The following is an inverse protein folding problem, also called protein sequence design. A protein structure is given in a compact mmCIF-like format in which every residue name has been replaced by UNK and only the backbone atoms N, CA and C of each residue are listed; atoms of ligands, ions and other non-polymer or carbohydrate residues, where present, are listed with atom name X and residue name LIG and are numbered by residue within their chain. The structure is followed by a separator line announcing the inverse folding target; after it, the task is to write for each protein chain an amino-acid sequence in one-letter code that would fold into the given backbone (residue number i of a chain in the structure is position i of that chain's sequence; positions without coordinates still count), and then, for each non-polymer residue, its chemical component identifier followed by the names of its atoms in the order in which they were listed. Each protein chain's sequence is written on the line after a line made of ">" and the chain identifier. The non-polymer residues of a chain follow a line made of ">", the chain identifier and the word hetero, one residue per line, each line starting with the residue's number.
data_IF_300262628351
#
_entry.id   IF_300262628351
#
_cell.length_a   1.000
_cell.length_b   1.000
_cell.length_c   1.000
_cell.angle_alpha   90.00
_cell.angle_beta   90.00
_cell.angle_gamma   90.00
#
_symmetry.space_group_name_H-M   'P 1'
#
loop_
_entity.id
_entity.type
_entity.pdbx_description
1 polymer ?
#
# COMPACT_ATOMS: atom_id res chain seq x y z
N UNK A 1 24.89 8.01 -4.72
CA UNK A 1 24.40 7.64 -3.59
C UNK A 1 24.37 6.72 -2.58
N UNK A 2 24.45 6.58 -1.53
CA UNK A 2 24.82 5.32 -0.53
C UNK A 2 24.17 3.70 -0.91
N UNK A 3 24.87 2.99 -0.72
CA UNK A 3 24.62 1.56 -0.88
C UNK A 3 24.14 0.74 0.33
N UNK A 4 22.93 0.32 0.12
CA UNK A 4 22.48 -0.50 1.71
C UNK A 4 22.28 -2.10 0.89
N UNK A 5 22.93 -2.61 1.61
CA UNK A 5 23.02 -4.28 1.25
C UNK A 5 21.54 -4.89 1.72
N UNK A 6 21.16 -5.53 0.55
CA UNK A 6 19.52 -6.09 0.60
C UNK A 6 19.43 -7.79 -0.27
N UNK A 7 19.24 -8.57 1.01
CA UNK A 7 19.30 -10.15 0.26
C UNK A 7 17.55 -10.36 -0.29
N UNK A 8 16.65 -10.02 -0.55
CA UNK A 8 15.55 -9.95 -0.89
C UNK A 8 14.88 -10.86 -2.12
N UNK A 9 13.63 -11.29 -2.28
CA UNK A 9 12.92 -12.11 -3.07
C UNK A 9 11.58 -11.46 -2.97
N UNK A 10 11.27 -10.49 -2.46
CA UNK A 10 9.77 -9.76 -2.95
C UNK A 10 9.77 -8.75 -3.82
N UNK A 11 11.09 -7.79 -4.32
CA UNK A 11 11.34 -7.06 -5.72
C UNK A 11 12.78 -7.58 -5.86
N UNK A 12 13.09 -8.51 -6.47
CA UNK A 12 14.77 -9.38 -6.71
C UNK A 12 14.67 -8.16 -8.11
N UNK A 13 15.93 -7.90 -7.99
CA UNK A 13 16.12 -6.90 -9.04
C UNK A 13 15.99 -5.64 -9.55
N UNK A 14 15.03 -5.35 -8.23
CA UNK A 14 14.20 -3.74 -8.47
C UNK A 14 15.36 -2.76 -7.68
N UNK A 15 14.94 -1.22 -8.11
CA UNK A 15 15.60 -0.44 -7.21
C UNK A 15 14.84 -0.25 -5.77
N UNK A 16 13.36 -0.54 -5.74
CA UNK A 16 12.84 -0.04 -4.45
C UNK A 16 11.40 -1.39 -4.59
N UNK A 17 10.83 -1.15 -3.54
CA UNK A 17 9.39 -1.81 -3.61
C UNK A 17 8.19 -1.55 -4.27
N UNK A 18 8.40 -0.26 -4.54
CA UNK A 18 7.72 0.24 -5.15
C UNK A 18 7.73 0.45 -6.34
N UNK A 19 6.64 0.57 -7.48
CA UNK A 19 6.63 0.55 -9.19
C UNK A 19 5.95 1.49 -9.79
N UNK A 20 6.65 1.88 -10.70
CA UNK A 20 5.59 2.88 -11.69
C UNK A 20 4.03 1.67 -11.97
N UNK A 21 3.54 1.93 -13.38
CA UNK A 21 2.53 1.34 -13.96
C UNK A 21 3.21 0.44 -15.18
N UNK A 22 4.27 0.81 -14.93
CA UNK A 22 5.13 -0.12 -16.44
C UNK A 22 5.97 -1.04 -16.18
N UNK A 23 5.60 -1.40 -14.71
CA UNK A 23 6.53 -2.34 -13.82
C UNK A 23 7.71 -1.57 -13.59
N UNK A 24 8.84 -0.76 -13.84
CA UNK A 24 9.83 -0.06 -13.25
C UNK A 24 10.12 0.26 -12.10
N UNK A 25 10.52 -0.28 -11.68
CA UNK A 25 10.83 0.05 -9.75
C UNK A 25 11.71 1.14 -9.92
N UNK A 26 11.16 2.25 -8.78
CA UNK A 26 11.41 3.47 -8.41
C UNK A 26 12.70 3.31 -7.73
N UNK A 27 13.63 4.03 -7.47
CA UNK A 27 14.67 4.58 -6.60
C UNK A 27 14.58 5.46 -5.75
N UNK A 28 14.95 4.94 -4.20
CA UNK A 28 14.56 5.45 -3.18
C UNK A 28 15.84 6.67 -3.11
N UNK A 29 15.11 8.04 -2.26
CA UNK A 29 15.94 8.88 -2.56
C UNK A 29 17.21 9.71 -2.40
N UNK A 30 17.32 8.49 -1.09
CA UNK A 30 18.30 8.67 -0.09
C UNK A 30 19.44 7.83 -0.22
N UNK A 31 19.36 6.58 -0.85
CA UNK A 31 20.05 5.46 -1.08
C UNK A 31 19.95 4.59 -2.46
N UNK A 32 20.92 3.20 -2.41
CA UNK A 32 20.08 2.34 -3.56
C UNK A 32 20.72 1.21 -2.55
N UNK A 33 19.78 0.40 -3.03
CA UNK A 33 19.52 -1.50 -2.85
C UNK A 33 20.74 -1.82 -3.48
N UNK A 34 21.49 -2.91 -3.09
CA UNK A 34 22.69 -3.28 -3.07
C UNK A 34 22.63 -5.05 -2.60
N UNK A 35 22.39 -5.44 -3.80
CA UNK A 35 22.55 -7.20 -3.90
C UNK A 35 23.91 -7.87 -4.21
N UNK A 36 25.15 -7.38 -3.94
CA UNK A 36 26.36 -7.55 -4.43
C UNK A 36 26.76 -7.12 -3.10
N UNK A 37 28.35 -7.53 -3.09
CA UNK A 37 28.98 -7.13 -1.74
C UNK A 37 29.19 -5.19 -1.67
N UNK A 38 28.99 -4.50 -0.53
CA UNK A 38 29.10 -3.23 -0.98
C UNK A 38 29.30 -2.89 0.81
N UNK A 39 29.96 -1.78 0.96
CA UNK A 39 30.04 -1.16 1.94
C UNK A 39 29.20 -0.51 3.02
N UNK A 40 28.28 -1.53 3.43
CA UNK A 40 26.93 -1.27 4.47
C UNK A 40 27.16 -1.78 5.95
N UNK A 41 27.15 -1.36 6.46
CA UNK A 41 27.22 -1.82 7.95
C UNK A 41 25.62 -2.76 8.27
N UNK A 42 24.54 -2.62 7.91
CA UNK A 42 23.42 -3.34 7.67
C UNK A 42 23.15 -4.18 6.87
N UNK A 43 22.49 -5.72 7.18
CA UNK A 43 22.20 -6.26 6.05
C UNK A 43 20.97 -6.19 6.08
N UNK A 44 20.08 -5.80 4.68
CA UNK A 44 18.23 -6.12 5.25
C UNK A 44 17.89 -7.14 4.59
N UNK A 45 16.87 -7.75 4.99
CA UNK A 45 16.34 -8.99 4.37
C UNK A 45 14.61 -9.05 4.60
N UNK A 46 14.25 -9.06 3.42
CA UNK A 46 12.51 -8.68 3.14
C UNK A 46 12.02 -10.81 3.55
N UNK A 47 10.64 -10.89 3.66
CA UNK A 47 10.15 -11.92 4.18
C UNK A 47 10.31 -13.01 4.12
N UNK A 48 10.69 -13.71 3.06
CA UNK A 48 11.24 -14.59 1.95
C UNK A 48 12.68 -14.95 3.05
N UNK A 49 13.55 -14.10 2.87
CA UNK A 49 14.77 -14.30 3.27
C UNK A 49 15.28 -13.69 4.27
N UNK A 50 14.19 -13.70 5.67
CA UNK A 50 14.68 -13.56 7.16
C UNK A 50 14.85 -14.27 7.66
N UNK A 51 15.25 -15.93 6.91
CA UNK A 51 15.14 -17.39 7.95
C UNK A 51 16.77 -17.51 6.96
N UNK A 52 17.56 -17.10 5.87
CA UNK A 52 18.21 -17.33 5.18
C UNK A 52 19.44 -17.53 5.76
N UNK A 53 20.09 -19.12 6.12
CA UNK A 53 21.18 -19.53 6.83
C UNK A 53 22.34 -18.65 6.57
N UNK A 54 22.53 -17.81 5.44
CA UNK A 54 23.86 -16.47 5.25
C UNK A 54 23.49 -15.28 5.75
N UNK A 55 22.33 -15.11 6.87
CA UNK A 55 21.59 -14.19 7.23
C UNK A 55 22.52 -14.56 8.56
N UNK A 56 22.82 -15.37 9.26
CA UNK A 56 23.60 -15.56 10.19
C UNK A 56 25.24 -15.44 10.36
N UNK A 57 25.80 -14.56 9.46
CA UNK A 57 27.24 -14.27 9.01
C UNK A 57 26.87 -12.90 8.75
N UNK A 58 26.11 -12.39 9.32
CA UNK A 58 26.24 -10.96 9.17
C UNK A 58 26.17 -10.07 10.42
N UNK A 59 27.38 -9.48 10.88
CA UNK A 59 27.19 -8.82 12.27
C UNK A 59 26.13 -7.80 12.62
N UNK A 60 25.68 -6.95 11.65
CA UNK A 60 24.47 -6.73 11.68
C UNK A 60 23.47 -6.56 11.10
N UNK A 61 22.17 -6.65 11.19
CA UNK A 61 21.12 -7.41 10.45
C UNK A 61 19.47 -6.49 10.47
N UNK A 62 18.72 -6.29 9.75
CA UNK A 62 17.91 -5.86 9.81
C UNK A 62 16.91 -6.12 8.48
N UNK A 63 15.37 -6.91 9.30
CA UNK A 63 14.13 -7.22 9.24
C UNK A 63 13.54 -6.43 8.21
N UNK A 64 12.74 -6.45 7.13
CA UNK A 64 11.67 -6.06 6.48
C UNK A 64 10.38 -6.97 6.20
N UNK A 65 9.70 -6.90 6.93
CA UNK A 65 8.25 -7.70 6.79
C UNK A 65 7.24 -6.58 6.10
N UNK A 66 7.64 -6.79 4.65
CA UNK A 66 6.90 -6.40 3.38
C UNK A 66 5.16 -6.86 3.33
N UNK A 67 5.64 -7.92 3.09
CA UNK A 67 4.56 -8.91 2.31
C UNK A 67 3.26 -9.03 3.57
N UNK A 68 1.94 -9.31 3.30
CA UNK A 68 1.34 -9.21 4.31
C UNK A 68 0.85 -10.46 4.66
N UNK A 69 0.16 -11.15 6.04
CA UNK A 69 0.36 -12.23 6.47
C UNK A 69 -0.96 -13.01 5.71
N UNK A 70 -1.74 -12.59 4.97
CA UNK A 70 -2.39 -13.05 3.76
C UNK A 70 -1.83 -13.48 2.76
N UNK A 71 -0.66 -12.91 2.50
CA UNK A 71 0.49 -13.48 1.42
C UNK A 71 1.20 -14.85 1.75
N UNK A 72 1.86 -13.93 2.93
CA UNK A 72 2.81 -14.64 3.77
C UNK A 72 2.79 -14.74 5.34
N UNK A 73 2.18 -15.74 6.24
CA UNK A 73 2.01 -15.92 7.06
C UNK A 73 2.89 -16.32 8.16
N UNK A 74 4.50 -17.60 7.00
CA UNK A 74 5.50 -17.85 8.23
C UNK A 74 6.08 -16.51 8.53
N UNK A 75 6.59 -15.65 7.93
CA UNK A 75 7.67 -14.86 8.58
C UNK A 75 7.49 -14.02 9.93
N UNK A 76 6.30 -13.90 9.98
CA UNK A 76 5.43 -13.35 11.33
C UNK A 76 5.43 -14.04 12.60
N UNK A 77 5.26 -15.60 12.02
CA UNK A 77 5.21 -16.20 12.84
C UNK A 77 6.99 -16.61 13.49
N UNK A 78 7.68 -16.72 12.81
CA UNK A 78 9.12 -17.18 12.38
C UNK A 78 9.38 -16.05 13.08
N UNK A 79 9.32 -14.76 13.25
CA UNK A 79 10.25 -13.60 13.78
C UNK A 79 9.91 -13.74 15.02
N UNK A 80 8.40 -13.82 15.52
CA UNK A 80 8.25 -14.02 17.44
C UNK A 80 9.57 -14.41 18.36
N UNK A 81 10.09 -16.03 17.83
CA UNK A 81 10.60 -16.24 18.38
C UNK A 81 12.06 -16.22 17.98
N UNK A 82 12.73 -15.44 16.89
CA UNK A 82 13.87 -14.87 16.23
C UNK A 82 14.48 -13.64 15.92
N UNK A 83 13.54 -12.74 17.14
CA UNK A 83 14.01 -11.40 16.70
C UNK A 83 14.70 -10.84 17.42
N UNK A 84 15.50 -11.74 18.30
CA UNK A 84 17.07 -11.27 18.75
C UNK A 84 17.99 -11.41 17.57
N UNK A 85 18.11 -11.97 16.90
CA UNK A 85 18.56 -12.23 15.68
C UNK A 85 18.41 -11.05 14.53
N UNK A 86 18.05 -9.87 14.84
CA UNK A 86 17.93 -8.62 14.56
C UNK A 86 17.82 -7.62 15.44
N UNK A 87 18.80 -6.73 14.59
CA UNK A 87 18.77 -4.75 15.23
C UNK A 87 17.83 -4.45 15.00
N UNK A 88 16.95 -4.34 13.74
CA UNK A 88 15.56 -3.34 13.67
C UNK A 88 14.88 -4.92 12.73
N UNK A 89 13.47 -4.46 13.28
CA UNK A 89 12.37 -5.23 12.27
C UNK A 89 11.78 -3.97 12.00
N UNK A 90 11.44 -3.68 10.42
CA UNK A 90 10.77 -3.11 9.78
C UNK A 90 8.94 -4.21 9.72
N UNK A 91 7.91 -3.41 10.03
CA UNK A 91 6.66 -4.27 9.83
C UNK A 91 5.56 -3.15 10.25
N UNK A 92 4.43 -3.38 9.72
CA UNK A 92 3.36 -2.38 9.88
C UNK A 92 1.94 -3.37 10.65
N UNK A 93 2.60 -4.40 10.77
CA UNK A 93 2.20 -5.38 12.17
C UNK A 93 1.71 -4.91 13.71
N UNK A 94 0.71 -4.51 13.55
CA UNK A 94 0.08 -3.62 15.24
C UNK A 94 0.36 -4.47 16.06
N UNK A 95 0.43 -5.80 16.27
CA UNK A 95 0.54 -6.48 17.13
C UNK A 95 2.09 -7.54 17.58
N UNK A 96 3.00 -6.94 16.51
CA UNK A 96 4.12 -6.49 16.64
C UNK A 96 4.83 -5.75 17.04
N UNK A 97 4.32 -4.54 16.85
CA UNK A 97 4.49 -3.00 17.15
C UNK A 97 4.13 -2.99 18.47
N UNK A 98 3.14 -3.12 19.19
CA UNK A 98 2.59 -2.96 20.35
C UNK A 98 3.26 -3.91 21.33
N UNK A 99 4.17 -4.70 21.16
CA UNK A 99 4.59 -6.43 21.62
C UNK A 99 5.76 -5.36 23.25
N UNK A 100 6.18 -4.51 23.27
CA UNK A 100 6.54 -3.57 23.87
C UNK A 100 8.64 -4.08 23.52
N UNK A 101 8.64 -4.52 22.01
CA UNK A 101 10.39 -4.81 21.94
C UNK A 101 10.48 -3.74 21.21
N UNK A 102 11.63 -2.83 20.80
CA UNK A 102 11.96 -1.46 20.80
C UNK A 102 12.49 -1.90 19.18
N UNK A 103 12.64 -3.08 18.71
CA UNK A 103 13.27 -3.68 17.55
C UNK A 103 12.38 -3.54 16.55
N UNK A 104 10.67 -3.52 16.69
CA UNK A 104 10.03 -3.55 16.13
C UNK A 104 9.73 -2.15 15.88
N UNK A 105 9.66 -1.56 14.30
CA UNK A 105 9.79 -0.71 13.54
C UNK A 105 8.45 -0.93 13.05
N UNK A 106 7.70 0.76 12.70
CA UNK A 106 6.82 1.08 12.08
C UNK A 106 6.84 0.49 10.49
N UNK A 107 6.83 0.85 9.44
CA UNK A 107 6.89 0.76 8.40
C UNK A 107 5.76 0.36 7.39
N UNK A 108 5.27 1.50 6.63
CA UNK A 108 4.23 1.85 5.70
C UNK A 108 4.46 0.70 4.91
N UNK A 109 3.19 -0.31 4.32
CA UNK A 109 3.42 -1.50 2.69
C UNK A 109 3.55 0.14 1.75
N UNK A 110 2.20 1.37 1.72
CA UNK A 110 2.25 2.33 1.38
C UNK A 110 2.53 1.85 -0.26
N UNK A 111 3.61 2.88 -1.52
CA UNK A 111 3.93 3.13 -2.71
C UNK A 111 2.84 3.57 -3.39
N UNK A 112 2.88 3.76 -4.49
CA UNK A 112 2.22 4.16 -5.59
C UNK A 112 2.56 3.89 -6.85
N UNK A 113 1.63 2.98 -7.84
CA UNK A 113 1.72 2.89 -9.50
C UNK A 113 1.95 3.90 -10.04
N UNK A 114 0.72 5.02 -9.46
CA UNK A 114 0.70 6.38 -10.16
C UNK A 114 2.32 7.28 -10.65
N UNK A 115 2.52 7.49 -11.59
CA UNK A 115 3.95 8.34 -11.84
C UNK A 115 3.68 9.80 -11.08
N UNK A 116 4.33 10.50 -10.27
CA UNK A 116 4.52 11.21 -9.29
C UNK A 116 4.05 13.04 -9.81
N UNK A 117 4.57 13.15 -11.12
CA UNK A 117 4.34 14.05 -11.95
C UNK A 117 3.06 14.27 -12.19
N UNK A 118 2.36 13.24 -12.26
CA UNK A 118 0.82 12.77 -12.68
C UNK A 118 0.00 13.49 -11.35
N UNK A 119 0.18 13.44 -9.84
CA UNK A 119 -0.38 13.57 -9.28
C UNK A 119 -0.99 14.96 -8.74
N UNK A 120 -2.50 14.83 -8.36
CA UNK A 120 -3.46 16.19 -8.26
C UNK A 120 -4.73 16.11 -8.60
N UNK A 121 -5.22 16.70 -8.66
CA UNK A 121 -7.06 17.03 -8.72
C UNK A 121 -7.20 17.22 -9.59
N UNK A 122 -7.92 16.08 -10.52
CA UNK A 122 -8.57 16.01 -11.73
C UNK A 122 -9.91 16.41 -11.91
N UNK A 123 -10.39 17.64 -12.72
CA UNK A 123 -11.65 17.38 -13.37
C UNK A 123 -12.30 16.09 -13.57
N UNK A 124 -13.78 15.71 -12.91
CA UNK A 124 -14.11 14.28 -13.04
C UNK A 124 -15.46 14.52 -13.41
N UNK A 125 -15.18 13.32 -14.52
CA UNK A 125 -16.80 13.53 -15.58
C UNK A 125 -17.72 12.16 -15.44
N UNK A 126 -16.74 11.32 -14.41
CA UNK A 126 -17.69 9.87 -14.25
C UNK A 126 -17.75 9.89 -13.02
N UNK A 127 -18.35 8.75 -12.30
CA UNK A 127 -18.80 8.50 -10.58
C UNK A 127 -18.27 7.51 -10.11
N UNK A 128 -18.37 6.02 -10.16
CA UNK A 128 -17.57 4.99 -9.32
C UNK A 128 -17.19 4.25 -10.54
N UNK A 129 -15.80 3.72 -9.80
CA UNK A 129 -14.84 2.91 -10.87
C UNK A 129 -14.48 1.63 -9.57
N UNK A 130 -14.36 0.50 -9.61
CA UNK A 130 -12.81 -0.14 -9.36
C UNK A 130 -12.23 -0.72 -10.47
N UNK A 131 -11.02 -1.08 -10.08
CA UNK A 131 -10.10 -1.90 -10.86
C UNK A 131 -9.42 -2.98 -9.96
N UNK A 132 -9.62 -4.35 -10.93
CA UNK A 132 -9.52 -5.51 -10.22
C UNK A 132 -8.72 -6.91 -10.83
N UNK A 133 -7.70 -6.87 -10.39
CA UNK A 133 -6.63 -8.15 -10.72
C UNK A 133 -7.61 -9.58 -10.40
N UNK A 134 -6.67 -10.38 -11.60
CA UNK A 134 -7.90 -11.61 -11.50
C UNK A 134 -6.98 -12.79 -11.09
N UNK A 135 -6.70 -11.87 -9.52
CA UNK A 135 -5.69 -12.67 -8.56
C UNK A 135 -7.01 -12.98 -7.62
N UNK A 136 -7.26 -14.64 -6.56
CA UNK A 136 -7.95 -14.80 -5.90
C UNK A 136 -7.78 -15.39 -4.45
N UNK A 137 -6.51 -15.50 -4.10
CA UNK A 137 -6.17 -15.96 -3.03
C UNK A 137 -6.18 -15.61 -1.37
N UNK A 138 -6.45 -14.13 -1.64
CA UNK A 138 -6.96 -13.70 -0.21
C UNK A 138 -8.38 -12.95 -0.44
N UNK A 139 -8.62 -12.98 1.23
CA UNK A 139 -9.90 -12.04 1.32
C UNK A 139 -10.25 -11.19 0.36
N UNK A 140 -9.91 -10.08 0.37
CA UNK A 140 -9.79 -9.10 -0.12
C UNK A 140 -9.88 -9.25 -1.86
N UNK A 141 -8.96 -10.62 -2.45
CA UNK A 141 -9.02 -10.58 -3.57
C UNK A 141 -10.38 -11.02 -4.31
N UNK A 142 -10.86 -12.10 -3.53
CA UNK A 142 -12.61 -12.74 -3.57
C UNK A 142 -13.39 -11.71 -3.13
N UNK A 143 -13.29 -10.80 -2.20
CA UNK A 143 -13.79 -9.62 -2.60
C UNK A 143 -14.13 -8.96 -3.44
N UNK A 144 -13.39 -8.40 -4.04
CA UNK A 144 -13.51 -7.89 -5.26
C UNK A 144 -13.78 -7.65 -6.38
N UNK A 145 -13.72 -9.60 -6.77
CA UNK A 145 -14.70 -10.49 -7.41
C UNK A 145 -16.17 -10.82 -7.47
N UNK A 146 -15.82 -10.60 -5.74
CA UNK A 146 -17.64 -10.35 -5.53
C UNK A 146 -18.56 -8.97 -5.52
N UNK A 147 -17.73 -7.80 -5.08
CA UNK A 147 -18.33 -6.82 -5.70
C UNK A 147 -18.45 -6.72 -7.39
N UNK A 148 -17.74 -6.80 -8.59
CA UNK A 148 -17.66 -6.71 -9.37
C UNK A 148 -18.76 -7.61 -10.25
N UNK A 149 -19.39 -8.59 -9.55
CA UNK A 149 -20.51 -8.98 -9.87
C UNK A 149 -21.40 -8.79 -9.35
N UNK A 150 -21.87 -7.96 -8.25
CA UNK A 150 -22.70 -7.55 -7.72
C UNK A 150 -23.42 -6.48 -8.17
N UNK A 151 -22.18 -5.58 -8.42
CA UNK A 151 -22.15 -4.04 -8.48
C UNK A 151 -21.78 -3.75 -9.66
N UNK A 152 -21.47 -4.42 -10.51
CA UNK A 152 -21.16 -3.97 -12.33
C UNK A 152 -21.60 -3.30 -12.93
N UNK A 153 -23.18 -3.42 -12.74
CA UNK A 153 -24.10 -2.81 -13.60
C UNK A 153 -24.50 -0.95 -12.56
N UNK A 154 -23.50 -1.39 -11.83
CA UNK A 154 -23.68 0.27 -10.69
C UNK A 154 -22.36 0.90 -11.18
N UNK A 155 -21.10 0.61 -11.13
CA UNK A 155 -19.84 0.71 -11.11
C UNK A 155 -19.27 0.20 -12.41
N UNK A 156 -18.21 1.52 -12.84
CA UNK A 156 -17.22 0.53 -14.20
C UNK A 156 -16.18 -0.33 -13.49
N UNK A 157 -16.16 -1.15 -13.88
CA UNK A 157 -15.08 -2.36 -13.52
C UNK A 157 -14.48 -2.33 -14.64
N UNK A 158 -12.78 -2.43 -13.98
CA UNK A 158 -11.94 -2.23 -15.01
C UNK A 158 -10.63 -3.82 -14.83
N UNK A 159 -9.51 -4.66 -15.37
CA UNK A 159 -9.11 -5.19 -15.00
C UNK A 159 -8.84 -5.86 -16.43
N UNK A 160 -7.86 -7.05 -16.71
CA UNK A 160 -7.66 -8.36 -17.18
C UNK A 160 -8.75 -9.26 -17.49
N UNK A 161 -10.01 -9.62 -16.75
CA UNK A 161 -11.04 -9.99 -16.76
C UNK A 161 -12.27 -9.20 -16.99
N UNK A 162 -11.89 -8.19 -16.91
CA UNK A 162 -13.55 -6.84 -17.20
C UNK A 162 -12.89 -5.47 -18.35
N UNK A 163 -13.27 -4.38 -18.27
CA UNK A 163 -13.09 -3.58 -18.97
C UNK A 163 -11.38 -3.13 -19.01
N UNK A 164 -10.94 -3.33 -20.16
CA UNK A 164 -9.23 -3.49 -20.31
C UNK A 164 -9.18 -1.71 -20.16
N UNK A 165 -7.63 -1.61 -19.52
CA UNK A 165 -6.47 -0.20 -19.75
C UNK A 165 -5.16 -0.22 -19.44
N UNK A 166 -4.85 0.47 -20.12
CA UNK A 166 -3.30 0.46 -20.48
C UNK A 166 -3.05 1.03 -18.92
N UNK A 167 -3.54 2.39 -18.26
CA UNK A 167 -2.72 3.18 -17.21
C UNK A 167 -3.96 3.22 -16.24
N UNK A 168 -3.56 3.12 -15.00
CA UNK A 168 -4.64 2.95 -13.75
C UNK A 168 -5.10 4.99 -13.92
N UNK A 169 -3.67 5.65 -14.20
CA UNK A 169 -4.06 6.77 -14.25
C UNK A 169 -5.57 8.12 -15.11
N UNK A 170 -5.11 6.53 -16.37
CA UNK A 170 -6.00 7.32 -17.42
C UNK A 170 -7.31 7.16 -16.89
N UNK A 171 -7.67 5.91 -16.72
CA UNK A 171 -8.93 5.56 -15.37
C UNK A 171 -8.98 6.42 -14.45
N UNK A 172 -8.59 6.38 -13.16
CA UNK A 172 -8.58 6.95 -12.06
C UNK A 172 -8.79 8.67 -11.70
N UNK A 173 -8.39 9.08 -13.22
CA UNK A 173 -8.01 10.47 -13.13
C UNK A 173 -10.04 11.33 -13.54
N UNK A 174 -10.86 10.14 -13.80
CA UNK A 174 -12.09 10.58 -14.49
C UNK A 174 -12.90 10.67 -13.51
N UNK A 175 -12.66 9.93 -12.63
CA UNK A 175 -13.66 9.19 -11.47
C UNK A 175 -14.09 10.16 -9.90
N UNK A 176 -14.98 10.35 -9.69
CA UNK A 176 -15.32 10.88 -8.58
C UNK A 176 -14.96 9.97 -7.08
N UNK A 177 -15.24 8.84 -7.60
CA UNK A 177 -15.17 7.58 -6.22
C UNK A 177 -14.06 6.50 -7.11
N UNK A 178 -13.60 5.71 -6.20
CA UNK A 178 -12.90 4.32 -6.49
C UNK A 178 -12.98 3.15 -5.33
N UNK A 179 -13.82 2.29 -6.11
CA UNK A 179 -14.15 1.36 -4.83
C UNK A 179 -12.25 0.48 -4.85
N UNK A 180 -11.60 0.41 -3.30
CA UNK A 180 -10.36 0.08 -3.10
C UNK A 180 -10.54 -0.80 -2.02
N UNK A 181 -10.36 -2.08 -2.34
CA UNK A 181 -10.62 -3.35 -1.41
C UNK A 181 -8.82 -4.49 -1.19
N UNK A 182 -8.58 -3.60 -0.40
CA UNK A 182 -6.72 -4.36 0.15
C UNK A 182 -6.94 -5.57 -0.02
N UNK A 183 -5.55 -6.47 0.37
CA UNK A 183 -5.59 -7.40 -0.18
C UNK A 183 -5.97 -8.64 1.25
N UNK A 184 -5.98 -7.77 2.82
CA UNK A 184 -6.40 -8.00 3.71
C UNK A 184 -7.05 -7.25 4.85
N UNK A 185 -8.09 -7.21 5.34
CA UNK A 185 -8.39 -6.15 6.14
C UNK A 185 -7.85 -6.37 7.78
N UNK A 186 -6.83 -5.23 7.77
CA UNK A 186 -5.38 -5.29 8.96
C UNK A 186 -5.12 -3.91 9.33
N UNK A 187 -5.51 -3.69 10.28
CA UNK A 187 -4.74 -2.11 11.31
C UNK A 187 -3.02 -1.96 10.52
N UNK A 188 -2.69 -0.50 10.56
CA UNK A 188 -1.95 -0.40 9.98
C UNK A 188 -1.52 -0.40 8.59
N UNK A 189 -2.26 -1.70 7.50
CA UNK A 189 -2.20 -2.14 6.37
C UNK A 189 -2.79 -1.53 5.33
N UNK A 190 -2.19 -0.13 4.33
CA UNK A 190 -2.77 0.04 3.22
C UNK A 190 -1.35 0.36 2.15
N UNK A 191 -1.66 -0.32 1.39
CA UNK A 191 -1.51 -0.16 0.18
C UNK A 191 -1.36 0.54 -1.59
N UNK A 192 -0.60 0.31 -1.81
CA UNK A 192 -0.58 1.33 -3.30
C UNK A 192 -1.77 1.84 -3.83
N UNK A 193 -3.05 0.75 -3.38
CA UNK A 193 -4.39 0.83 -4.67
C UNK A 193 -4.73 1.84 -3.85
N UNK A 194 -4.56 2.35 -2.38
CA UNK A 194 -5.85 3.53 -1.71
C UNK A 194 -4.68 4.81 -1.93
N UNK A 195 -3.46 4.52 -1.95
CA UNK A 195 -2.36 5.90 -2.50
C UNK A 195 -2.92 6.25 -3.74
N UNK A 196 -3.14 5.27 -4.52
CA UNK A 196 -3.56 5.86 -6.59
C UNK A 196 -4.67 6.66 -6.69
N UNK A 197 -5.85 5.78 -6.00
CA UNK A 197 -7.08 6.69 -5.66
C UNK A 197 -6.77 7.82 -5.46
N UNK A 198 -6.18 8.26 -4.27
CA UNK A 198 -6.01 9.81 -3.67
C UNK A 198 -5.16 10.70 -4.07
N UNK A 199 -4.01 10.09 -4.84
CA UNK A 199 -3.10 10.91 -5.77
C UNK A 199 -3.66 11.17 -7.18
N UNK A 200 -4.78 11.07 -7.42
CA UNK A 200 -5.44 11.58 -8.60
C UNK A 200 -6.78 12.35 -7.79
N UNK A 201 -7.14 12.12 -6.86
CA UNK A 201 -8.23 12.79 -6.26
C UNK A 201 -9.64 12.27 -6.00
N UNK A 202 -9.31 10.80 -6.81
CA UNK A 202 -10.83 9.82 -6.47
C UNK A 202 -10.76 10.41 -4.74
N UNK A 203 -12.24 10.25 -4.31
CA UNK A 203 -12.70 9.67 -3.04
C UNK A 203 -12.50 8.41 -2.68
N UNK A 204 -11.76 7.33 -2.19
CA UNK A 204 -11.71 5.88 -1.62
C UNK A 204 -12.94 5.62 -1.32
N UNK A 205 -14.07 4.48 -1.69
CA UNK A 205 -14.25 3.54 -1.17
C UNK A 205 -13.98 2.17 -0.93
N UNK A 206 -13.59 1.95 0.52
CA UNK A 206 -12.45 1.61 1.09
C UNK A 206 -12.76 0.61 1.95
N UNK A 207 -12.75 -0.39 2.01
CA UNK A 207 -12.06 -2.08 2.45
C UNK A 207 -10.95 -1.98 2.92
N UNK A 208 -10.24 -1.95 4.28
CA UNK A 208 -8.77 -2.13 4.47
C UNK A 208 -8.11 -2.16 6.08
N UNK A 209 -7.80 -0.93 5.99
CA UNK A 209 -7.33 -0.97 7.40
C UNK A 209 -8.34 0.09 8.32
N UNK A 210 -8.66 -0.75 9.19
CA UNK A 210 -9.66 -0.20 10.18
C UNK A 210 -9.06 1.09 10.97
N UNK A 211 -7.79 1.14 11.13
CA UNK A 211 -7.30 2.78 11.60
C UNK A 211 -6.84 3.70 10.80
N UNK A 212 -7.54 3.64 9.38
CA UNK A 212 -7.23 4.36 8.79
C UNK A 212 -7.07 5.78 8.93
N UNK A 213 -7.68 6.15 9.84
CA UNK A 213 -8.06 7.35 10.17
C UNK A 213 -6.66 8.16 10.71
N UNK A 214 -5.63 7.09 11.60
CA UNK A 214 -4.26 7.58 11.52
C UNK A 214 -3.25 8.23 10.92
N UNK A 215 -3.96 8.04 9.48
CA UNK A 215 -2.75 8.93 8.01
C UNK A 215 -3.59 9.31 7.56
N UNK A 216 -4.58 9.33 7.45
CA UNK A 216 -5.74 10.04 6.51
C UNK A 216 -7.05 10.72 7.11
N UNK A 217 -7.25 11.86 6.52
CA UNK A 217 -8.56 12.43 7.24
C UNK A 217 -9.56 11.48 6.67
N UNK A 218 -10.16 10.92 7.55
CA UNK A 218 -11.76 10.25 7.32
C UNK A 218 -13.13 11.27 6.30
N UNK A 219 -13.25 11.90 6.72
CA UNK A 219 -13.85 12.84 5.41
C UNK A 219 -13.59 12.73 4.44
N UNK A 220 -12.50 12.26 3.85
CA UNK A 220 -12.43 12.01 2.22
C UNK A 220 -11.51 10.67 1.86
N UNK A 221 -12.75 9.60 3.36
CA UNK A 221 -12.53 8.36 2.74
C UNK A 221 -14.27 7.63 2.82
N UNK A 222 -14.81 7.10 2.75
CA UNK A 222 -15.68 6.12 2.79
C UNK A 222 -15.99 4.45 2.59
N UNK A 223 -15.55 4.63 4.21
CA UNK A 223 -15.13 3.70 4.82
C UNK A 223 -16.49 2.08 4.59
N UNK A 224 -16.38 0.78 4.27
CA UNK A 224 -17.33 -0.33 4.54
C UNK A 224 -16.20 -1.48 5.09
N UNK A 225 -17.78 -1.85 6.10
CA UNK A 225 -16.79 -3.57 6.39
C UNK A 225 -17.50 -4.65 5.63
N UNK A 226 -18.72 -4.36 4.67
CA UNK A 226 -19.52 -5.37 4.61
C UNK A 226 -20.12 -5.31 2.98
N UNK A 227 -20.92 -6.16 2.23
CA UNK A 227 -20.72 -5.62 0.89
C UNK A 227 -22.76 -4.98 0.77
N UNK A 228 -23.14 -5.17 2.02
CA UNK A 228 -24.15 -4.47 2.51
C UNK A 228 -24.18 -3.20 2.86
N UNK A 229 -23.52 -3.15 3.67
CA UNK A 229 -22.28 -1.19 3.95
C UNK A 229 -22.56 -0.56 2.69
N UNK A 230 -21.67 -1.44 1.98
CA UNK A 230 -21.00 -0.80 0.55
C UNK A 230 -22.17 -0.47 -0.51
N UNK A 231 -22.84 -1.60 -0.34
CA UNK A 231 -24.46 -1.38 -1.05
C UNK A 231 -25.27 0.07 -0.89
N UNK A 232 -25.68 0.31 0.39
CA UNK A 232 -25.75 1.77 1.20
C UNK A 232 -25.50 2.49 0.70
N UNK A 233 -23.68 2.68 0.61
CA UNK A 233 -22.67 3.54 0.36
C UNK A 233 -22.99 4.16 -1.31
N UNK A 234 -22.81 3.35 -2.23
CA UNK A 234 -23.27 3.17 -3.55
C UNK A 234 -24.38 3.90 -3.72
N UNK A 235 -25.66 3.36 -3.18
CA UNK A 235 -27.06 3.97 -3.33
C UNK A 235 -26.79 5.41 -2.92
N UNK A 236 -26.07 5.80 -1.99
CA UNK A 236 -25.88 7.45 -1.92
C UNK A 236 -25.32 8.00 -3.18
N UNK A 237 -24.14 7.52 -3.24
CA UNK A 237 -23.18 7.82 -4.34
C UNK A 237 -24.21 7.89 -5.81
N UNK A 238 -24.89 7.56 -6.18
CA UNK A 238 -25.59 7.15 -7.50
C UNK A 238 -26.63 8.25 -7.39
N UNK A 239 -26.79 8.51 -6.50
CA UNK A 239 -27.76 10.04 -6.28
C UNK A 239 -27.58 11.53 -6.36
N UNK A 240 -27.86 12.01 -7.62
CA UNK A 240 -26.97 13.16 -7.21
C UNK A 240 -27.31 14.36 -6.12
N UNK A 241 -28.67 14.37 -5.62
CA UNK A 241 -29.15 15.25 -4.95
C UNK A 241 -29.18 14.29 -3.60
N UNK A 242 -28.08 13.51 -2.81
CA UNK A 242 -27.91 12.53 -1.83
C UNK A 242 -26.49 12.92 -1.58
N UNK A 243 -25.95 13.92 -0.56
CA UNK A 243 -24.93 14.45 -0.36
C UNK A 243 -23.73 13.90 0.35
N UNK A 244 -22.63 13.24 -0.18
CA UNK A 244 -21.56 13.65 -0.22
C UNK A 244 -21.16 14.64 -1.69
N UNK A 245 -21.32 15.46 -1.87
CA UNK A 245 -21.50 16.39 -2.93
C UNK A 245 -19.83 16.23 -3.22
N UNK A 246 -18.86 15.78 -4.16
CA UNK A 246 -17.32 15.62 -4.22
C UNK A 246 -16.72 17.00 -4.36
N UNK A 247 -17.67 18.15 -4.50
CA UNK A 247 -17.33 19.67 -4.15
C UNK A 247 -17.07 20.11 -2.69
N UNK A 248 -17.86 19.03 -2.18
CA UNK A 248 -17.56 19.57 -0.44
C UNK A 248 -16.42 18.96 -0.43
N UNK A 249 -16.01 17.77 -0.31
CA UNK A 249 -14.72 16.88 0.11
C UNK A 249 -13.12 17.36 -0.62
N UNK A 250 -13.66 18.84 -1.46
CA UNK A 250 -12.10 18.80 -2.36
C UNK A 250 -11.25 19.72 -1.07
N UNK A 251 -11.00 20.49 -0.12
CA UNK A 251 -10.41 20.54 1.17
C UNK A 251 -9.68 19.40 1.61
N UNK A 252 -10.63 18.25 1.63
CA UNK A 252 -9.91 17.18 2.45
C UNK A 252 -9.25 16.31 1.36
N UNK A 253 -9.35 16.57 0.51
CA UNK A 253 -9.02 16.27 -0.87
C UNK A 253 -7.60 16.17 -1.24
N UNK A 254 -7.25 17.95 -0.57
CA UNK A 254 -5.92 18.38 -0.87
C UNK A 254 -5.37 17.74 0.41
N UNK A 255 -5.92 18.03 1.49
CA UNK A 255 -4.87 17.09 2.56
C UNK A 255 -4.78 15.96 2.77
N UNK A 256 -5.65 14.84 1.88
CA UNK A 256 -5.17 13.38 2.02
C UNK A 256 -4.07 13.29 0.75
N UNK A 257 -4.69 13.84 -0.27
CA UNK A 257 -3.02 13.85 -1.48
C UNK A 257 -1.77 14.40 -0.80
N UNK A 258 -1.53 15.47 0.23
CA UNK A 258 -0.31 15.58 1.12
C UNK A 258 0.08 14.54 1.81
N UNK A 259 -1.05 13.84 2.68
CA UNK A 259 -0.65 12.63 3.66
C UNK A 259 -0.06 11.51 2.06
N UNK A 260 -0.85 11.17 1.54
CA UNK A 260 -0.48 10.27 0.73
C UNK A 260 1.18 10.58 -0.22
N UNK A 261 1.38 11.70 -0.27
CA UNK A 261 2.63 11.96 -0.80
C UNK A 261 4.03 11.35 0.46
N UNK A 262 3.84 11.70 1.57
CA UNK A 262 4.63 10.72 2.52
C UNK A 262 4.88 9.39 2.50
N UNK A 263 3.86 8.08 1.97
CA UNK A 263 4.02 7.05 1.69
C UNK A 263 3.67 6.51 0.38
N UNK A 264 4.02 7.45 -0.39
CA UNK A 264 4.47 7.30 -1.96
C UNK A 264 6.03 6.37 -2.21
N UNK A 265 6.52 5.97 -1.35
CA UNK A 265 7.70 5.51 -1.18
C UNK A 265 8.01 4.95 0.29
N UNK A 266 8.07 3.98 0.18
CA UNK A 266 7.99 3.12 1.66
C UNK A 266 9.51 3.22 2.07
N UNK A 267 10.57 2.87 1.29
CA UNK A 267 11.71 2.76 1.51
C UNK A 267 12.46 4.29 1.99
N UNK A 268 12.13 5.38 1.64
CA UNK A 268 11.90 7.27 2.12
C UNK A 268 11.60 7.71 3.09
N UNK A 269 10.08 6.67 3.71
CA UNK A 269 9.60 6.90 4.84
C UNK A 269 10.02 6.18 5.78
N UNK A 270 10.72 4.84 5.48
CA UNK A 270 11.82 3.77 6.78
C UNK A 270 12.65 5.12 6.86
N UNK A 271 13.28 5.43 5.50
CA UNK A 271 14.94 6.36 6.17
C UNK A 271 14.33 7.16 7.05
N UNK A 272 13.77 8.24 7.05
CA UNK A 272 13.23 9.42 7.77
C UNK A 272 13.31 9.14 9.18
N UNK A 273 14.07 9.07 10.38
CA UNK A 273 14.21 8.67 11.60
C UNK A 273 14.66 7.18 11.88
N UNK A 274 15.07 7.02 10.88
CA UNK A 274 15.87 5.90 11.24
C UNK A 274 17.05 5.33 10.14
N UNK A 275 17.71 6.59 9.88
CA UNK A 275 19.15 6.69 9.32
C UNK A 275 20.42 6.11 9.31
N UNK A 276 20.30 5.48 10.60
CA UNK A 276 21.27 5.13 11.39
C UNK A 276 21.18 3.25 11.16
N UNK A 277 20.14 2.58 10.80
CA UNK A 277 19.74 1.07 10.12
C UNK A 277 20.77 1.13 8.73
N UNK A 278 20.77 2.69 7.66
CA UNK A 278 20.77 2.77 6.44
C UNK A 278 22.43 3.39 6.48
N UNK A 279 23.12 2.71 7.19
CA UNK A 279 24.84 2.97 7.24
C UNK A 279 25.68 1.90 6.49
#
# INVERSE_FOLDING_TARGET
>A
MKKIRIIDACFPGGGSAACSEDNAHRTPTHFEWCREECDSLYTWFTNWTIRDPRAMNYPARVAWLLEPPSIQNWPYKWILGNRDKFDAIFTYDRRLLESNDNRFKFAPHGGSRIDWDLWGLYPKSKNVCMIVSDKRETEGHKLRHEIAKKFGDWIDVYGPSYKNFDRKFDVLRHYRYCVVVESIRMDYYFSEKLIDAISVGCVPVYWGCPSIGGWFSQDGIVEFGNLYELESELMQLAVPTFTRNYEDVKSVLVTNLGNAWKYRMPEDWMYEGNEGYFE
#
